data_IF_173543490692
#
_entry.id   IF_173543490692
#
_cell.length_a   1.000
_cell.length_b   1.000
_cell.length_c   1.000
_cell.angle_alpha   90.00
_cell.angle_beta   90.00
_cell.angle_gamma   90.00
#
_symmetry.space_group_name_H-M   'P 1'
#
loop_
_entity.id
_entity.type
_entity.pdbx_description
1 polymer ?
#
# COMPACT_ATOMS: atom_id res chain seq x y z
N UNK A 1 44.46 31.08 30.50
CA UNK A 1 45.12 30.04 29.63
C UNK A 1 44.16 29.44 28.86
N UNK A 2 43.57 30.01 27.33
CA UNK A 2 42.25 29.29 26.79
C UNK A 2 42.61 28.20 25.79
N UNK A 3 41.76 27.79 25.84
CA UNK A 3 41.72 26.66 24.56
C UNK A 3 40.70 26.38 23.66
N UNK A 4 40.74 26.18 22.31
CA UNK A 4 40.13 25.89 21.76
C UNK A 4 39.25 24.75 21.39
N UNK A 5 37.68 24.63 21.31
CA UNK A 5 37.18 23.57 21.34
C UNK A 5 37.65 22.44 19.76
N UNK A 6 37.59 21.44 20.22
CA UNK A 6 37.82 20.44 19.10
C UNK A 6 36.55 20.36 18.53
N UNK A 7 36.90 19.81 17.52
CA UNK A 7 35.62 19.18 17.10
C UNK A 7 35.41 17.32 16.44
N UNK A 8 34.20 17.62 17.33
CA UNK A 8 33.85 15.72 18.03
C UNK A 8 32.55 15.37 17.38
N UNK A 9 32.20 16.27 16.73
CA UNK A 9 30.82 15.56 16.38
C UNK A 9 30.95 15.18 15.49
N UNK A 10 30.41 13.93 15.37
CA UNK A 10 29.97 12.53 13.99
C UNK A 10 31.31 11.94 14.46
N UNK A 11 32.08 11.83 15.29
CA UNK A 11 33.36 10.95 16.48
C UNK A 11 32.46 10.03 16.98
N UNK A 12 33.40 8.76 17.02
CA UNK A 12 33.44 7.53 18.14
C UNK A 12 33.17 8.56 19.24
N UNK A 13 32.43 8.00 20.38
CA UNK A 13 33.30 8.50 21.81
C UNK A 13 34.55 8.46 22.38
N UNK A 14 34.95 7.59 22.40
CA UNK A 14 36.14 7.55 22.44
C UNK A 14 37.06 8.02 21.83
N UNK A 15 37.09 8.82 20.74
CA UNK A 15 38.09 9.36 19.66
C UNK A 15 37.64 10.46 20.60
N UNK A 16 36.21 11.48 20.68
CA UNK A 16 36.36 12.35 20.91
C UNK A 16 36.86 12.65 22.12
N UNK A 17 36.53 11.84 23.54
CA UNK A 17 37.22 12.20 24.86
C UNK A 17 38.76 12.22 24.72
N UNK A 18 39.42 11.39 23.98
CA UNK A 18 40.64 11.85 23.51
C UNK A 18 41.38 13.56 23.08
N UNK A 19 40.67 13.72 22.25
CA UNK A 19 40.56 15.01 21.54
C UNK A 19 40.22 16.42 22.46
N UNK A 20 39.18 16.07 23.41
CA UNK A 20 38.64 16.93 24.59
C UNK A 20 40.08 16.69 25.53
N UNK A 21 40.79 15.59 25.56
CA UNK A 21 41.72 15.52 27.16
C UNK A 21 43.40 16.20 26.67
N UNK A 22 43.36 16.17 25.23
CA UNK A 22 44.70 16.83 24.66
C UNK A 22 44.28 17.98 24.23
N UNK A 23 43.29 18.42 24.76
CA UNK A 23 43.08 20.29 24.96
C UNK A 23 42.41 20.68 26.30
N UNK A 24 42.55 19.60 27.38
CA UNK A 24 42.91 20.16 28.95
C UNK A 24 40.68 20.26 28.95
N UNK A 25 40.13 19.69 28.25
CA UNK A 25 38.91 20.30 28.09
C UNK A 25 38.14 18.69 28.85
N UNK A 26 36.86 19.01 29.78
CA UNK A 26 36.40 17.95 30.24
C UNK A 26 34.88 17.68 29.64
N UNK A 27 34.41 16.11 29.52
CA UNK A 27 33.30 15.91 28.70
C UNK A 27 32.14 15.95 29.61
N UNK A 28 30.98 16.15 29.51
CA UNK A 28 29.68 15.94 29.99
C UNK A 28 29.19 15.22 29.17
N UNK A 29 28.51 13.81 29.39
CA UNK A 29 27.88 13.03 28.43
C UNK A 29 26.59 13.19 28.67
N UNK A 30 25.70 13.45 27.25
CA UNK A 30 24.22 12.98 27.74
C UNK A 30 23.84 12.43 26.99
N UNK A 31 23.34 11.08 27.29
CA UNK A 31 22.86 10.24 26.09
C UNK A 31 21.61 10.08 25.74
N UNK A 32 21.28 10.05 23.89
CA UNK A 32 20.05 10.66 23.18
C UNK A 32 19.93 9.41 22.59
N UNK A 33 18.94 9.21 22.47
CA UNK A 33 18.36 8.36 20.78
C UNK A 33 18.57 8.89 19.34
N UNK A 34 19.02 8.25 18.62
CA UNK A 34 19.45 8.83 17.24
C UNK A 34 18.32 8.38 16.08
N UNK A 35 18.40 8.43 14.97
CA UNK A 35 18.32 7.93 14.08
C UNK A 35 18.11 6.37 13.67
N UNK A 36 19.35 6.44 14.04
CA UNK A 36 20.18 4.99 13.37
C UNK A 36 20.82 3.96 14.71
N UNK A 37 20.67 2.92 14.32
CA UNK A 37 21.24 1.92 15.24
C UNK A 37 22.95 2.01 15.17
N UNK A 38 23.09 2.47 14.14
CA UNK A 38 24.34 2.25 13.60
C UNK A 38 25.39 3.30 14.61
N UNK A 39 24.84 4.73 14.74
CA UNK A 39 25.36 5.77 15.40
C UNK A 39 25.18 5.30 16.80
N UNK A 40 25.10 4.27 17.40
CA UNK A 40 25.51 4.26 18.88
C UNK A 40 26.92 4.25 19.42
N UNK A 41 27.06 4.89 20.02
CA UNK A 41 28.40 5.51 20.64
C UNK A 41 29.26 6.77 19.88
N UNK A 42 28.40 7.19 18.89
CA UNK A 42 28.78 8.53 18.06
C UNK A 42 28.33 9.79 18.91
N UNK A 43 28.98 10.57 18.41
CA UNK A 43 29.04 11.87 19.26
C UNK A 43 27.63 12.72 17.90
N UNK A 44 26.50 12.95 18.19
CA UNK A 44 25.50 13.78 17.59
C UNK A 44 25.94 14.81 17.66
N UNK A 45 25.95 15.75 18.72
CA UNK A 45 26.45 16.95 18.74
C UNK A 45 27.16 17.56 19.92
N UNK A 46 28.07 18.71 19.63
CA UNK A 46 28.54 19.11 21.39
C UNK A 46 28.44 20.13 21.55
N UNK A 47 28.63 21.06 22.54
CA UNK A 47 27.82 22.44 22.91
C UNK A 47 29.46 22.59 23.96
N UNK A 48 30.22 23.89 24.32
CA UNK A 48 30.26 24.87 23.02
C UNK A 48 30.59 24.07 21.46
N UNK A 49 29.96 24.92 20.19
CA UNK A 49 30.66 24.54 19.05
C UNK A 49 32.35 24.31 19.03
N UNK A 50 32.31 23.76 17.92
CA UNK A 50 33.98 23.27 17.46
C UNK A 50 34.26 24.45 17.00
N UNK A 51 35.74 25.07 17.58
CA UNK A 51 36.66 26.53 17.24
C UNK A 51 35.99 27.43 18.64
N UNK A 52 35.13 26.81 19.58
CA UNK A 52 34.90 27.90 20.43
C UNK A 52 35.87 28.37 21.50
N UNK A 53 36.57 29.41 21.93
CA UNK A 53 37.45 29.81 23.10
C UNK A 53 37.27 29.46 24.36
N UNK A 54 37.63 28.36 24.76
CA UNK A 54 36.67 28.57 26.55
C UNK A 54 38.31 28.51 27.39
N UNK A 55 37.98 28.64 28.84
CA UNK A 55 38.58 28.44 29.69
C UNK A 55 39.39 27.15 30.00
N UNK A 56 40.41 26.52 29.83
CA UNK A 56 41.62 25.28 30.51
C UNK A 56 40.35 24.62 31.77
N UNK A 57 39.96 23.34 31.35
CA UNK A 57 39.06 22.80 32.29
C UNK A 57 37.39 22.98 31.90
N UNK A 58 37.33 23.85 31.20
CA UNK A 58 36.30 23.75 30.92
C UNK A 58 35.21 22.56 30.29
N UNK A 59 34.36 22.04 30.61
CA UNK A 59 32.93 21.16 30.55
C UNK A 59 32.69 21.49 28.99
N UNK A 60 32.86 20.37 28.22
CA UNK A 60 31.95 20.48 27.12
C UNK A 60 31.06 19.39 26.79
N UNK A 61 29.65 19.38 26.74
CA UNK A 61 28.66 18.75 26.94
C UNK A 61 28.11 18.26 25.37
N UNK A 62 28.24 16.45 25.62
CA UNK A 62 28.03 15.93 24.21
C UNK A 62 27.06 15.22 24.15
N UNK A 63 26.00 15.29 23.61
CA UNK A 63 25.08 14.47 22.96
C UNK A 63 25.61 13.13 22.37
N UNK A 64 25.74 12.25 23.00
CA UNK A 64 26.29 10.74 22.78
C UNK A 64 24.98 9.65 22.03
N UNK A 65 24.87 9.36 21.28
CA UNK A 65 23.75 8.44 20.40
C UNK A 65 23.79 7.32 21.52
N UNK A 66 22.46 6.08 21.77
CA UNK A 66 21.99 5.22 22.60
C UNK A 66 21.97 4.32 21.38
N UNK A 67 21.49 4.37 20.29
CA UNK A 67 21.52 3.96 18.93
C UNK A 67 19.72 4.52 18.40
N UNK A 68 18.95 3.67 17.67
CA UNK A 68 17.68 3.80 17.48
C UNK A 68 16.51 3.02 18.30
N UNK A 69 15.73 3.84 18.76
CA UNK A 69 14.54 3.56 19.78
C UNK A 69 13.70 1.90 19.38
N UNK A 70 14.11 1.94 18.03
CA UNK A 70 13.40 0.63 17.26
C UNK A 70 14.21 0.19 16.04
N UNK A 71 14.70 -0.28 16.20
CA UNK A 71 15.42 -1.29 15.00
C UNK A 71 15.33 -1.78 13.88
N UNK A 72 13.55 -1.94 13.90
CA UNK A 72 12.61 -3.01 13.12
C UNK A 72 11.34 -2.82 13.41
N UNK A 73 10.76 -2.41 12.08
CA UNK A 73 8.93 -2.33 12.56
C UNK A 73 8.82 -3.74 12.97
N UNK A 74 7.77 -3.75 14.29
CA UNK A 74 7.16 -4.79 15.19
C UNK A 74 6.26 -5.34 14.38
N UNK A 75 5.53 -6.53 14.55
CA UNK A 75 4.59 -7.12 14.09
C UNK A 75 3.16 -6.34 15.14
N UNK A 76 2.17 -5.79 14.01
CA UNK A 76 1.16 -5.54 14.66
C UNK A 76 -0.17 -6.36 14.46
N UNK A 77 -0.17 -7.60 13.35
CA UNK A 77 -0.86 -8.11 13.18
C UNK A 77 -1.34 -8.70 14.26
N UNK A 78 -3.02 -8.86 14.41
CA UNK A 78 -3.40 -9.14 15.73
C UNK A 78 -3.78 -8.31 16.54
N UNK A 79 -3.50 -7.29 16.66
CA UNK A 79 -2.97 -6.27 17.79
C UNK A 79 -4.84 -5.39 17.63
N UNK A 80 -4.97 -5.07 18.95
CA UNK A 80 -5.75 -3.76 18.62
C UNK A 80 -5.31 -2.78 18.27
N UNK A 81 -5.86 -1.67 17.28
CA UNK A 81 -5.65 -0.28 17.25
C UNK A 81 -5.04 0.20 17.86
N UNK A 82 -5.50 0.62 19.19
CA UNK A 82 -5.47 1.50 20.40
C UNK A 82 -4.64 1.11 21.07
N UNK A 83 -4.43 -0.70 21.04
CA UNK A 83 -2.76 -0.72 21.69
C UNK A 83 -1.74 -0.54 21.22
N UNK A 84 -2.17 -0.35 19.92
CA UNK A 84 -1.04 0.06 18.77
C UNK A 84 -0.30 1.49 18.79
N UNK A 85 -1.35 1.74 18.85
CA UNK A 85 -1.49 3.24 19.19
C UNK A 85 -0.68 3.85 20.42
N UNK A 86 -1.29 3.65 21.30
CA UNK A 86 -0.30 3.81 22.92
C UNK A 86 1.28 3.19 22.83
N UNK A 87 1.39 1.68 22.51
CA UNK A 87 2.45 1.37 22.16
C UNK A 87 3.40 2.45 21.45
N UNK A 88 3.32 3.13 20.45
CA UNK A 88 4.15 3.46 19.29
C UNK A 88 4.21 5.16 20.21
N UNK A 89 3.15 5.49 20.74
CA UNK A 89 3.37 6.82 21.35
C UNK A 89 3.82 6.70 22.75
N UNK A 90 3.71 6.02 23.39
CA UNK A 90 5.01 5.62 24.31
C UNK A 90 6.34 5.20 24.43
N UNK A 91 6.63 4.43 23.69
CA UNK A 91 7.95 4.38 22.98
C UNK A 91 8.49 5.44 22.39
N UNK A 92 7.92 6.74 21.60
CA UNK A 92 8.43 7.94 21.02
C UNK A 92 7.98 9.18 22.26
N UNK A 93 7.45 9.10 23.23
CA UNK A 93 6.94 10.11 24.09
C UNK A 93 8.56 11.09 24.49
N UNK A 94 9.42 10.35 24.26
CA UNK A 94 10.77 11.04 24.80
C UNK A 94 11.35 11.77 23.55
N UNK A 95 10.89 11.25 22.24
CA UNK A 95 11.82 11.52 21.13
C UNK A 95 11.38 12.70 20.80
N UNK A 96 12.48 13.75 20.15
CA UNK A 96 12.33 15.15 19.53
C UNK A 96 11.39 15.11 17.96
N UNK A 97 11.28 13.81 17.86
CA UNK A 97 10.61 13.09 16.23
C UNK A 97 10.43 11.62 16.25
N UNK A 98 9.24 10.99 16.19
CA UNK A 98 8.72 9.54 16.16
C UNK A 98 9.56 9.10 14.89
N UNK A 99 10.51 8.40 15.08
CA UNK A 99 11.29 7.00 14.05
C UNK A 99 9.95 6.60 13.19
N UNK A 100 8.95 6.06 13.74
CA UNK A 100 7.67 5.94 13.12
C UNK A 100 6.82 6.66 13.32
N UNK A 101 5.69 7.10 12.28
CA UNK A 101 4.60 7.07 12.49
C UNK A 101 3.71 7.03 11.89
N UNK A 102 2.31 7.26 11.97
CA UNK A 102 1.34 6.19 12.02
C UNK A 102 0.87 6.79 10.97
N UNK A 103 -0.04 6.26 10.08
CA UNK A 103 -1.00 6.68 8.86
C UNK A 103 -2.26 6.92 9.57
N UNK A 104 -3.13 7.62 8.81
CA UNK A 104 -4.85 6.91 8.71
C UNK A 104 -4.92 5.57 8.48
N UNK A 105 -5.23 4.76 9.34
CA UNK A 105 -5.44 3.63 9.35
C UNK A 105 -6.73 3.26 8.20
N UNK A 106 -6.53 2.24 7.34
CA UNK A 106 -7.09 1.36 6.10
C UNK A 106 -8.22 0.77 7.57
N UNK A 107 -9.23 1.02 6.42
CA UNK A 107 -10.22 -0.17 7.17
C UNK A 107 -10.99 -1.14 6.28
N UNK A 108 -11.23 -2.60 6.43
CA UNK A 108 -11.48 -3.23 5.51
C UNK A 108 -12.14 -4.55 6.20
N UNK A 109 -13.23 -4.91 5.50
CA UNK A 109 -14.36 -5.97 5.86
C UNK A 109 -13.34 -7.73 6.08
N UNK A 110 -13.55 -8.25 7.66
CA UNK A 110 -12.62 -9.35 7.77
C UNK A 110 -13.30 -9.98 8.92
N UNK A 111 -12.99 -11.68 9.04
CA UNK A 111 -13.33 -12.29 9.56
C UNK A 111 -12.69 -12.25 10.98
N UNK A 112 -12.19 -11.41 11.78
CA UNK A 112 -11.47 -10.73 12.54
C UNK A 112 -12.42 -9.73 13.55
N UNK A 113 -12.19 -9.69 14.19
CA UNK A 113 -13.49 -8.51 15.38
C UNK A 113 -12.87 -7.18 14.85
N UNK A 114 -13.83 -6.25 14.86
CA UNK A 114 -13.52 -5.06 14.66
C UNK A 114 -12.60 -4.71 15.53
N UNK A 115 -11.40 -3.83 15.10
CA UNK A 115 -10.87 -2.76 15.87
C UNK A 115 -9.13 -3.23 15.99
N UNK A 116 -9.61 -4.83 15.16
CA UNK A 116 -7.93 -5.55 14.54
C UNK A 116 -7.49 -5.69 13.51
N UNK A 117 -5.56 -5.49 13.80
CA UNK A 117 -5.55 -5.06 12.94
C UNK A 117 -4.98 -6.13 11.65
N UNK A 118 -5.33 -6.38 10.62
CA UNK A 118 -5.45 -7.62 9.80
C UNK A 118 -3.80 -7.42 8.70
N UNK A 119 -3.40 -6.39 8.65
CA UNK A 119 -2.33 -6.05 7.88
C UNK A 119 -1.31 -4.53 7.97
N UNK A 120 -0.37 -5.09 8.02
CA UNK A 120 0.55 -3.25 8.23
C UNK A 120 1.07 -3.11 7.16
N UNK A 121 1.90 -1.94 6.61
CA UNK A 121 2.86 -1.99 5.64
C UNK A 121 3.55 -0.74 6.17
N UNK A 122 5.52 -0.42 6.34
CA UNK A 122 6.03 -1.62 6.06
C UNK A 122 5.51 -2.87 6.84
N UNK A 123 6.23 -4.03 6.28
CA UNK A 123 6.10 -5.48 7.23
C UNK A 123 6.74 -5.57 7.90
N UNK A 124 6.01 -6.49 9.50
CA UNK A 124 6.99 -6.85 10.33
C UNK A 124 8.56 -7.45 10.04
N UNK A 125 9.52 -7.16 11.17
CA UNK A 125 10.87 -7.25 10.53
C UNK A 125 11.84 -6.08 9.31
N UNK A 126 10.89 -5.41 8.99
CA UNK A 126 11.44 -4.42 8.58
C UNK A 126 12.33 -3.63 9.10
N UNK A 127 13.94 -3.43 8.50
CA UNK A 127 14.85 -2.56 9.39
C UNK A 127 14.25 -1.04 9.60
N UNK A 128 14.43 -0.10 10.75
CA UNK A 128 14.01 0.95 10.63
C UNK A 128 15.43 1.96 10.59
N UNK A 129 15.66 2.44 9.43
CA UNK A 129 17.28 3.26 9.63
C UNK A 129 17.08 4.74 9.30
N UNK A 130 15.75 5.28 9.27
CA UNK A 130 15.53 6.75 9.46
C UNK A 130 13.90 6.83 9.84
N UNK A 131 13.44 7.87 9.49
CA UNK A 131 11.63 8.05 9.82
C UNK A 131 11.05 6.97 8.83
N UNK A 132 9.93 6.69 8.90
CA UNK A 132 8.93 5.28 8.88
C UNK A 132 7.31 6.03 8.81
N UNK A 133 7.10 5.56 7.75
CA UNK A 133 5.05 5.85 7.93
C UNK A 133 4.80 4.17 8.22
N UNK A 134 4.19 4.34 9.40
CA UNK A 134 3.77 2.65 9.26
C UNK A 134 2.05 3.21 8.86
N UNK A 135 1.43 2.10 7.69
CA UNK A 135 0.35 2.18 7.62
C UNK A 135 -0.55 0.85 8.02
N UNK A 136 -1.65 0.78 8.76
CA UNK A 136 -2.77 -0.30 9.61
C UNK A 136 -3.79 -0.22 8.42
N UNK A 137 -4.04 -1.77 8.84
CA UNK A 137 -5.04 -2.16 8.24
C UNK A 137 -5.77 -3.19 8.79
N UNK A 138 -7.15 -2.55 8.84
CA UNK A 138 -8.17 -2.45 10.38
C UNK A 138 -9.52 -3.42 10.02
N UNK A 139 -9.50 -4.24 11.13
CA UNK A 139 -10.75 -4.65 10.52
C UNK A 139 -12.30 -3.99 10.77
N UNK A 140 -12.98 -4.04 9.88
CA UNK A 140 -14.38 -3.60 10.23
C UNK A 140 -15.07 -4.74 10.98
N UNK A 141 -15.00 -6.07 11.32
CA UNK A 141 -15.58 -6.93 11.70
C UNK A 141 -16.17 -7.52 10.78
N UNK A 142 -16.97 -8.79 10.83
CA UNK A 142 -17.62 -9.77 9.96
C UNK A 142 -18.72 -8.78 10.09
N UNK A 143 -19.15 -7.73 9.35
CA UNK A 143 -20.52 -7.95 9.05
C UNK A 143 -21.00 -8.73 7.69
N UNK A 144 -21.36 -10.10 8.48
CA UNK A 144 -21.96 -10.71 7.34
C UNK A 144 -23.98 -10.47 7.37
N UNK A 145 -23.72 -9.73 6.84
CA UNK A 145 -24.87 -9.08 6.31
C UNK A 145 -24.88 -9.61 4.91
N UNK A 146 -25.39 -10.68 4.33
CA UNK A 146 -25.86 -11.35 2.78
C UNK A 146 -26.12 -10.24 2.44
N UNK A 147 -25.34 -10.04 0.80
CA UNK A 147 -25.65 -9.50 0.18
C UNK A 147 -26.23 -9.88 -1.17
N UNK A 148 -27.37 -9.19 -1.98
CA UNK A 148 -28.49 -9.24 -3.20
C UNK A 148 -27.07 -9.07 -4.03
N UNK A 149 -26.59 -10.11 -4.96
CA UNK A 149 -26.05 -9.42 -6.52
C UNK A 149 -26.56 -8.88 -6.87
N UNK A 150 -26.05 -7.79 -7.79
CA UNK A 150 -26.60 -7.10 -8.95
C UNK A 150 -27.18 -8.50 -10.03
N UNK A 151 -27.93 -8.26 -10.89
CA UNK A 151 -28.28 -9.33 -12.05
C UNK A 151 -27.50 -8.31 -13.33
N UNK A 152 -26.72 -9.27 -13.97
CA UNK A 152 -25.48 -8.54 -14.76
C UNK A 152 -26.44 -9.20 -16.40
N UNK A 153 -27.00 -10.05 -16.23
CA UNK A 153 -27.64 -10.93 -17.81
C UNK A 153 -28.72 -9.78 -18.64
N UNK A 154 -27.86 -10.08 -19.51
CA UNK A 154 -28.84 -8.77 -20.64
C UNK A 154 -28.02 -7.51 -20.48
N UNK A 155 -27.09 -7.00 -19.89
CA UNK A 155 -26.21 -5.65 -19.30
C UNK A 155 -25.25 -6.29 -21.03
N UNK A 156 -24.76 -4.80 -21.02
CA UNK A 156 -23.68 -4.65 -22.10
C UNK A 156 -21.91 -4.72 -21.00
N UNK A 157 -21.25 -4.65 -21.41
CA UNK A 157 -20.18 -4.90 -20.65
C UNK A 157 -19.74 -3.82 -19.82
N UNK A 158 -20.05 -2.67 -21.00
CA UNK A 158 -19.93 -1.38 -20.16
C UNK A 158 -20.68 -1.24 -18.51
N UNK A 159 -22.68 -1.40 -18.71
CA UNK A 159 -23.19 -1.49 -17.60
C UNK A 159 -22.75 -2.47 -16.45
N UNK A 160 -22.39 -3.75 -16.89
CA UNK A 160 -22.13 -4.61 -16.36
C UNK A 160 -20.51 -4.36 -15.26
N UNK A 161 -19.95 -3.43 -15.71
CA UNK A 161 -18.19 -3.38 -14.90
C UNK A 161 -18.82 -1.91 -14.10
N UNK A 162 -19.91 -0.77 -14.57
CA UNK A 162 -20.49 0.13 -13.92
C UNK A 162 -21.42 -0.51 -12.41
N UNK A 163 -21.80 -1.79 -12.81
CA UNK A 163 -22.31 -2.57 -11.45
C UNK A 163 -21.43 -2.88 -10.60
N UNK A 164 -20.18 -3.50 -10.92
CA UNK A 164 -19.40 -3.97 -10.31
C UNK A 164 -18.82 -3.08 -9.21
N UNK A 165 -18.54 -1.92 -9.78
CA UNK A 165 -18.22 -0.95 -8.91
C UNK A 165 -19.00 -0.68 -7.41
N UNK A 166 -20.17 -1.35 -7.77
CA UNK A 166 -21.22 -0.80 -6.60
C UNK A 166 -21.55 -2.59 -5.96
N UNK A 167 -21.30 -3.33 -6.33
CA UNK A 167 -21.50 -4.58 -5.55
C UNK A 167 -20.36 -4.84 -5.10
N UNK A 168 -20.78 -5.55 -3.41
CA UNK A 168 -19.64 -6.44 -2.55
C UNK A 168 -19.39 -7.78 -2.91
N UNK A 169 -19.27 -8.28 -4.28
CA UNK A 169 -19.21 -9.37 -4.90
C UNK A 169 -18.18 -9.29 -5.52
N UNK A 170 -17.57 -10.81 -5.95
CA UNK A 170 -16.49 -10.62 -7.24
C UNK A 170 -16.98 -11.88 -8.32
N UNK A 171 -17.06 -11.22 -9.76
CA UNK A 171 -17.38 -11.57 -10.84
C UNK A 171 -16.65 -12.62 -11.47
N UNK A 172 -16.44 -13.83 -11.40
CA UNK A 172 -15.42 -14.85 -12.47
C UNK A 172 -16.15 -14.67 -13.72
N UNK A 173 -15.60 -13.87 -14.64
CA UNK A 173 -15.99 -14.01 -15.87
C UNK A 173 -15.25 -15.23 -17.17
N UNK A 174 -16.54 -15.87 -17.60
CA UNK A 174 -16.05 -15.95 -18.58
C UNK A 174 -16.83 -15.90 -20.36
N UNK A 175 -15.93 -16.15 -21.18
CA UNK A 175 -16.22 -15.52 -22.53
C UNK A 175 -16.79 -16.41 -23.66
N UNK A 176 -17.49 -16.42 -24.13
CA UNK A 176 -17.76 -17.44 -25.88
C UNK A 176 -18.10 -16.46 -27.11
N UNK A 177 -17.67 -17.24 -27.68
CA UNK A 177 -18.42 -16.30 -29.11
C UNK A 177 -19.99 -16.07 -28.80
N UNK A 178 -20.83 -15.56 -29.54
CA UNK A 178 -22.20 -15.06 -29.64
C UNK A 178 -23.39 -15.75 -30.42
N UNK A 179 -24.00 -16.50 -29.55
CA UNK A 179 -25.33 -17.17 -30.48
C UNK A 179 -26.02 -16.70 -31.44
N UNK A 180 -26.68 -17.29 -31.80
CA UNK A 180 -27.84 -16.60 -32.85
C UNK A 180 -28.95 -16.19 -32.21
N UNK A 181 -29.14 -14.94 -32.13
CA UNK A 181 -30.27 -14.48 -31.65
C UNK A 181 -29.89 -13.58 -30.03
N UNK A 182 -28.51 -13.72 -29.31
CA UNK A 182 -27.55 -13.28 -28.75
C UNK A 182 -27.47 -11.31 -28.90
N UNK A 183 -27.06 -10.65 -28.30
CA UNK A 183 -26.43 -9.80 -28.15
C UNK A 183 -24.96 -9.29 -28.19
N UNK A 184 -24.42 -9.54 -29.31
CA UNK A 184 -22.73 -9.73 -28.69
C UNK A 184 -22.34 -8.23 -27.91
N UNK A 185 -21.46 -8.90 -26.61
CA UNK A 185 -20.56 -7.81 -26.15
C UNK A 185 -22.01 -7.91 -24.93
N UNK A 186 -22.49 -8.51 -24.57
CA UNK A 186 -23.21 -8.52 -23.20
C UNK A 186 -23.05 -9.75 -22.65
N UNK A 187 -23.45 -9.65 -21.27
CA UNK A 187 -23.48 -11.11 -20.10
C UNK A 187 -25.24 -11.62 -20.72
N UNK A 188 -24.80 -13.38 -20.82
CA UNK A 188 -25.66 -14.31 -21.17
C UNK A 188 -26.36 -15.11 -20.50
N UNK A 189 -25.35 -15.40 -19.16
CA UNK A 189 -25.66 -16.44 -18.08
C UNK A 189 -24.59 -15.50 -16.46
N UNK A 190 -25.27 -15.80 -16.11
CA UNK A 190 -24.32 -15.90 -14.42
C UNK A 190 -25.42 -16.72 -13.18
N UNK A 191 -24.46 -16.96 -12.47
CA UNK A 191 -24.61 -18.40 -11.57
C UNK A 191 -25.39 -16.91 -10.54
N UNK A 192 -26.81 -17.62 -10.08
CA UNK A 192 -27.19 -16.66 -9.29
C UNK A 192 -28.04 -15.39 -9.32
N UNK A 193 -28.50 -15.85 -10.62
CA UNK A 193 -28.94 -14.47 -11.40
C UNK A 193 -30.28 -13.89 -10.96
N UNK A 194 -29.97 -13.11 -9.66
CA UNK A 194 -30.57 -11.91 -9.10
C UNK A 194 -31.82 -12.43 -7.71
N UNK A 195 -31.60 -12.44 -7.07
CA UNK A 195 -32.22 -12.20 -5.58
C UNK A 195 -32.04 -13.53 -4.36
N UNK A 196 -30.95 -14.22 -4.57
CA UNK A 196 -30.83 -14.81 -3.62
C UNK A 196 -29.37 -14.18 -3.03
N UNK A 197 -29.66 -13.83 -1.60
CA UNK A 197 -28.40 -13.21 -0.62
C UNK A 197 -26.90 -14.84 -1.04
N UNK A 198 -26.14 -13.53 -1.25
CA UNK A 198 -24.85 -14.34 -1.01
C UNK A 198 -23.93 -13.95 0.08
N UNK A 199 -22.58 -14.37 0.57
CA UNK A 199 -21.60 -13.70 1.65
C UNK A 199 -21.17 -12.51 0.66
N UNK A 200 -20.72 -11.59 1.35
CA UNK A 200 -20.10 -10.78 0.78
C UNK A 200 -18.79 -11.12 0.16
N UNK A 201 -18.47 -10.45 -0.93
CA UNK A 201 -17.18 -11.25 -2.05
C UNK A 201 -17.22 -12.61 -1.72
N UNK A 202 -18.29 -13.23 -1.97
CA UNK A 202 -18.46 -14.47 -2.74
C UNK A 202 -18.10 -14.53 -4.43
N UNK A 203 -17.72 -15.71 -5.18
CA UNK A 203 -17.49 -15.08 -6.23
C UNK A 203 -18.87 -16.01 -7.30
N UNK A 204 -19.03 -15.02 -7.89
CA UNK A 204 -20.12 -15.69 -8.64
C UNK A 204 -19.44 -15.72 -10.33
N UNK A 205 -20.04 -16.77 -11.06
CA UNK A 205 -19.41 -17.09 -12.07
C UNK A 205 -20.92 -16.44 -13.45
N UNK A 206 -19.88 -15.65 -14.08
CA UNK A 206 -20.82 -15.35 -15.28
C UNK A 206 -20.21 -15.17 -16.70
N UNK A 207 -20.86 -15.21 -17.61
CA UNK A 207 -20.26 -15.51 -18.93
C UNK A 207 -21.09 -14.17 -19.83
N UNK A 208 -19.57 -14.21 -21.04
CA UNK A 208 -20.20 -12.89 -22.11
C UNK A 208 -20.16 -13.52 -23.46
N UNK A 209 -21.42 -13.02 -24.16
CA UNK A 209 -21.16 -13.58 -25.39
C UNK A 209 -20.48 -12.40 -26.06
N UNK A 210 -19.09 -12.81 -26.77
CA UNK A 210 -18.50 -11.75 -27.54
C UNK A 210 -18.61 -11.68 -29.32
N UNK A 211 -18.81 -10.63 -29.54
CA UNK A 211 -18.62 -10.43 -31.43
C UNK A 211 -17.69 -11.49 -31.74
N UNK A 212 -17.86 -11.67 -33.49
CA UNK A 212 -16.47 -12.07 -34.03
C UNK A 212 -15.93 -10.52 -34.40
N UNK A 213 -14.84 -10.33 -33.68
CA UNK A 213 -14.25 -9.56 -33.89
C UNK A 213 -14.50 -7.80 -33.58
N UNK A 214 -13.80 -7.28 -34.23
CA UNK A 214 -14.54 -5.48 -33.63
C UNK A 214 -15.81 -5.50 -34.08
N UNK A 215 -16.74 -4.68 -33.05
CA UNK A 215 -18.16 -4.49 -33.65
C UNK A 215 -18.25 -2.56 -33.26
N UNK A 216 -19.21 -2.09 -34.38
CA UNK A 216 -19.28 -1.09 -34.01
C UNK A 216 -17.94 0.09 -33.85
N UNK A 217 -17.05 -0.29 -34.32
CA UNK A 217 -15.47 0.06 -33.57
C UNK A 217 -14.90 0.18 -32.49
N UNK A 218 -15.62 -0.64 -31.70
CA UNK A 218 -15.28 -1.04 -30.43
C UNK A 218 -14.65 -2.48 -30.61
N UNK A 219 -13.53 -3.31 -30.00
CA UNK A 219 -12.80 -3.94 -29.71
C UNK A 219 -13.57 -4.87 -28.06
N UNK A 220 -14.14 -6.18 -28.13
CA UNK A 220 -14.62 -7.02 -26.98
C UNK A 220 -13.76 -7.90 -26.79
N UNK A 221 -13.65 -8.32 -25.48
CA UNK A 221 -13.19 -9.03 -24.95
C UNK A 221 -12.65 -9.13 -23.18
N UNK A 222 -11.97 -9.99 -22.79
CA UNK A 222 -11.98 -10.95 -21.58
C UNK A 222 -10.36 -10.71 -21.26
N UNK A 223 -9.92 -9.62 -19.91
CA UNK A 223 -8.81 -9.98 -19.49
C UNK A 223 -8.31 -10.54 -18.59
N UNK A 224 -7.30 -12.08 -18.51
CA UNK A 224 -7.26 -12.43 -16.87
C UNK A 224 -6.14 -12.15 -16.73
N UNK A 225 -5.75 -12.71 -15.22
CA UNK A 225 -4.70 -12.51 -14.78
C UNK A 225 -4.57 -13.29 -13.51
N UNK A 226 -3.51 -13.70 -12.90
CA UNK A 226 -3.34 -14.18 -11.60
C UNK A 226 -2.71 -13.39 -10.75
N UNK A 227 -3.80 -13.29 -9.63
CA UNK A 227 -3.01 -11.95 -8.63
C UNK A 227 -2.77 -12.66 -7.56
N UNK A 228 -1.53 -11.97 -6.23
CA UNK A 228 -1.89 -12.70 -4.75
C UNK A 228 -3.31 -12.89 -4.61
N UNK A 229 -3.34 -13.58 -3.62
CA UNK A 229 -4.75 -13.67 -2.89
C UNK A 229 -4.34 -12.34 -1.40
N UNK A 230 -5.63 -11.98 -1.53
CA UNK A 230 -5.65 -11.02 -0.33
C UNK A 230 -6.48 -11.52 1.14
N UNK A 231 -6.45 -11.39 2.38
CA UNK A 231 -7.47 -11.19 3.40
C UNK A 231 -8.08 -10.33 3.63
N UNK A 232 -8.07 -9.27 2.68
CA UNK A 232 -9.22 -8.31 2.12
C UNK A 232 -9.38 -7.74 1.12
N UNK A 233 -10.66 -7.34 0.58
CA UNK A 233 -10.65 -6.56 -0.76
C UNK A 233 -9.49 -5.56 -0.72
N UNK A 234 -9.11 -5.35 -2.17
CA UNK A 234 -7.97 -4.11 -2.05
C UNK A 234 -9.17 -3.47 -3.70
N UNK A 235 -8.49 -2.33 -4.28
CA UNK A 235 -9.28 -1.87 -5.73
C UNK A 235 -8.22 -2.19 -7.00
N UNK A 236 -9.05 -3.06 -7.46
CA UNK A 236 -8.77 -3.29 -9.06
C UNK A 236 -9.26 -2.22 -9.93
N UNK A 237 -8.38 -1.87 -10.77
CA UNK A 237 -8.71 -1.17 -11.48
C UNK A 237 -8.22 -1.47 -13.23
N UNK A 238 -8.97 -1.17 -14.00
CA UNK A 238 -8.56 -1.47 -15.68
C UNK A 238 -8.46 -0.28 -16.12
N UNK A 239 -7.48 0.23 -16.87
CA UNK A 239 -7.43 1.64 -17.66
C UNK A 239 -7.44 1.06 -19.47
N UNK A 240 -7.85 2.11 -19.72
CA UNK A 240 -7.28 2.32 -21.52
C UNK A 240 -6.51 3.54 -21.78
N UNK A 241 -5.72 2.98 -22.34
CA UNK A 241 -4.39 4.41 -22.74
C UNK A 241 -5.12 4.33 -24.40
N UNK A 242 -4.98 5.48 -24.80
CA UNK A 242 -4.89 5.86 -26.17
C UNK A 242 -4.25 6.99 -26.53
N UNK A 243 -4.55 7.33 -27.74
CA UNK A 243 -3.82 8.86 -28.32
C UNK A 243 -5.13 10.19 -27.40
N UNK A 244 -6.27 9.49 -26.93
CA UNK A 244 -6.89 10.85 -26.32
C UNK A 244 -6.76 10.61 -24.78
N UNK A 245 -5.89 9.89 -24.14
CA UNK A 245 -5.20 9.94 -22.87
C UNK A 245 -5.67 8.68 -21.89
N UNK A 246 -5.48 8.58 -20.51
CA UNK A 246 -5.92 7.61 -19.70
C UNK A 246 -7.15 7.46 -19.51
N UNK A 247 -8.08 6.80 -19.63
CA UNK A 247 -9.32 6.69 -19.35
C UNK A 247 -10.19 5.10 -18.18
N UNK A 248 -10.53 4.79 -17.68
CA UNK A 248 -10.93 4.27 -16.14
C UNK A 248 -11.90 3.43 -16.58
N UNK A 249 -11.83 1.91 -17.26
CA UNK A 249 -13.15 0.97 -17.63
C UNK A 249 -13.98 0.63 -16.74
N UNK A 250 -12.82 0.15 -15.57
CA UNK A 250 -13.44 -0.57 -14.58
C UNK A 250 -12.97 -0.27 -13.22
N UNK A 251 -13.47 0.02 -12.08
CA UNK A 251 -12.94 0.43 -10.97
C UNK A 251 -13.82 -0.39 -9.22
N UNK A 252 -13.13 -1.53 -8.87
CA UNK A 252 -14.08 -2.25 -7.89
C UNK A 252 -12.69 -2.95 -7.15
N UNK A 253 -13.75 -3.48 -5.84
CA UNK A 253 -12.84 -4.14 -5.01
C UNK A 253 -12.63 -5.74 -5.39
N UNK A 254 -11.48 -6.02 -5.31
CA UNK A 254 -10.93 -7.46 -5.49
C UNK A 254 -10.32 -8.06 -4.50
N UNK A 255 -10.80 -9.58 -4.08
CA UNK A 255 -9.55 -10.17 -3.29
C UNK A 255 -8.37 -11.08 -3.60
N UNK A 256 -7.99 -10.68 -5.14
CA UNK A 256 -6.87 -11.30 -5.80
C UNK A 256 -6.93 -13.25 -6.24
N UNK A 257 -6.21 -13.72 -6.03
CA UNK A 257 -6.19 -15.11 -6.88
C UNK A 257 -6.50 -14.91 -8.70
N UNK A 258 -7.93 -15.26 -8.99
CA UNK A 258 -7.91 -15.46 -10.30
C UNK A 258 -8.54 -14.14 -11.08
N UNK A 259 -8.62 -13.72 -11.56
CA UNK A 259 -9.03 -12.00 -12.15
C UNK A 259 -9.61 -12.43 -13.23
N UNK A 260 -11.01 -11.84 -13.64
CA UNK A 260 -11.22 -11.91 -15.01
C UNK A 260 -12.37 -10.59 -15.24
N UNK A 261 -11.37 -9.69 -16.04
CA UNK A 261 -12.19 -8.16 -16.41
C UNK A 261 -12.58 -8.41 -17.85
N UNK A 262 -13.93 -8.43 -17.89
CA UNK A 262 -14.76 -8.47 -19.30
C UNK A 262 -13.88 -6.00 -19.97
N UNK A 263 -13.87 -6.56 -21.07
CA UNK A 263 -13.46 -4.99 -21.66
C UNK A 263 -14.20 -4.43 -22.89
N UNK A 264 -14.48 -3.34 -23.08
CA UNK A 264 -15.21 -2.69 -24.57
C UNK A 264 -14.43 -1.34 -24.26
N UNK A 265 -13.47 -1.97 -25.58
CA UNK A 265 -12.09 -0.15 -26.03
C UNK A 265 -12.34 -0.37 -27.52
N UNK A 266 -11.15 0.97 -27.98
CA UNK A 266 -11.11 1.20 -29.12
C UNK A 266 -9.83 0.80 -29.39
N UNK A 267 -10.41 0.50 -30.42
CA UNK A 267 -8.78 -0.35 -31.06
C UNK A 267 -7.98 0.51 -31.28
N UNK A 268 -6.91 -0.16 -31.13
CA UNK A 268 -5.48 0.14 -30.88
C UNK A 268 -5.22 0.71 -29.50
N UNK A 269 -6.01 0.82 -28.54
CA UNK A 269 -5.84 1.26 -26.95
C UNK A 269 -5.19 0.20 -26.38
N UNK A 270 -4.52 0.70 -25.50
CA UNK A 270 -3.29 -0.30 -24.14
C UNK A 270 -4.07 -0.60 -23.08
N UNK A 271 -4.87 -1.78 -22.79
CA UNK A 271 -5.05 -2.19 -21.55
C UNK A 271 -4.47 -2.58 -20.41
N UNK A 272 -4.39 -2.15 -19.49
CA UNK A 272 -3.12 -1.66 -18.26
C UNK A 272 -4.69 -2.75 -16.75
N UNK A 273 -4.06 -3.56 -16.44
CA UNK A 273 -5.24 -3.99 -15.51
C UNK A 273 -4.01 -3.98 -14.19
N UNK A 274 -4.81 -3.27 -13.09
CA UNK A 274 -4.17 -3.08 -11.75
C UNK A 274 -4.80 -3.45 -10.71
N UNK A 275 -3.88 -3.75 -9.39
CA UNK A 275 -4.51 -4.51 -8.30
C UNK A 275 -3.89 -4.00 -7.32
N UNK A 276 -4.31 -3.55 -6.21
CA UNK A 276 -3.16 -2.72 -5.63
C UNK A 276 -2.61 -1.54 -5.33
N UNK A 277 -2.77 -1.04 -6.69
CA UNK A 277 -1.53 -0.37 -7.36
C UNK A 277 -0.60 -0.86 -8.24
N UNK A 278 -0.65 -2.26 -8.27
CA UNK A 278 0.20 -2.98 -8.86
C UNK A 278 -0.25 -3.51 -10.32
N UNK A 279 0.97 -3.18 -11.31
CA UNK A 279 0.34 -3.61 -12.60
C UNK A 279 0.52 -5.34 -12.74
N UNK A 280 -0.99 -6.04 -13.31
CA UNK A 280 -0.79 -7.79 -13.20
C UNK A 280 -0.69 -7.88 -14.99
N UNK A 281 -1.41 -7.12 -15.70
CA UNK A 281 -1.57 -7.82 -16.90
C UNK A 281 -1.95 -6.36 -17.96
N UNK A 282 -1.60 -6.80 -18.93
CA UNK A 282 -1.09 -5.75 -19.92
C UNK A 282 -1.41 -6.14 -21.45
N UNK A 283 -2.23 -5.34 -22.17
CA UNK A 283 -2.43 -5.72 -23.43
C UNK A 283 -3.01 -4.63 -24.64
N UNK A 284 -2.26 -4.86 -25.50
CA UNK A 284 -2.18 -4.03 -26.58
C UNK A 284 -3.49 -4.47 -27.94
N UNK A 285 -4.57 -4.00 -27.68
CA UNK A 285 -5.72 -3.78 -28.54
C UNK A 285 -5.39 -3.79 -30.50
N UNK A 286 -5.65 -4.97 -31.16
CA UNK A 286 -5.55 -4.30 -32.78
C UNK A 286 -5.58 -3.60 -33.17
N UNK A 287 -5.09 -2.75 -34.13
CA UNK A 287 -6.11 -1.52 -34.72
C UNK A 287 -5.99 -2.32 -36.12
N UNK A 288 -7.74 -1.69 -36.05
CA UNK A 288 -8.24 -2.43 -37.34
C UNK A 288 -8.30 -1.38 -37.76
N UNK A 289 -7.08 -1.32 -39.19
CA UNK A 289 -7.37 -1.47 -40.31
C UNK A 289 -8.89 -1.21 -41.42
N UNK A 290 -8.88 0.00 -41.20
CA UNK A 290 -10.00 0.32 -42.24
C UNK A 290 -9.76 -0.26 -43.63
N UNK A 291 -10.49 -1.58 -43.75
CA UNK A 291 -10.01 -1.68 -45.26
C UNK A 291 -11.05 -0.73 -46.57
N UNK A 292 -9.95 0.12 -46.98
CA UNK A 292 -10.27 1.00 -48.13
C UNK A 292 -10.77 0.85 -49.63
#
# INVERSE_FOLDING_TARGET
>A
NTKEVPDVAGKELAEALLDLQAKELFPKIELRYSESAEDKGTVLSQKPSAGAKVKAGRRISLAVSRGALMNQIEDFAGRQLDEARLSLQTLFSGAVRPLVTLAEPLYAASGRPAGIIIAQDPPAGTPVSGPVTLTLVVSKGNKTEPVVPPSLVGMSVEKALSALAKAPVIFDFTSRPAERGEAPGTVVSQESAGGEPVNRYSRIAAEIALPDGAAGGTVYGLLTAQAPEYPYPVPLRLLARGEGGDSVLAAFDHTGGYVSVPYAAAPGAELVLTLAGRELARLSLPVTRALL
#
